data_IF_062334606082
#
_entry.id   IF_062334606082
#
_cell.length_a   1.000
_cell.length_b   1.000
_cell.length_c   1.000
_cell.angle_alpha   90.00
_cell.angle_beta   90.00
_cell.angle_gamma   90.00
#
_symmetry.space_group_name_H-M   'P 1'
#
loop_
_entity.id
_entity.type
_entity.pdbx_description
1 polymer ?
#
# COMPACT_ATOMS: atom_id res chain seq x y z
N UNK A 1 -4.78 49.15 10.64
CA UNK A 1 -4.01 48.97 12.04
C UNK A 1 -4.19 47.50 11.96
N UNK A 2 -3.84 46.54 11.13
CA UNK A 2 -2.50 46.44 10.75
C UNK A 2 -3.09 45.55 9.57
N UNK A 3 -2.84 45.53 8.90
CA UNK A 3 -2.12 45.03 7.90
C UNK A 3 -1.99 43.09 7.54
N UNK A 4 -3.33 42.82 6.66
CA UNK A 4 -3.54 41.15 7.02
C UNK A 4 -4.25 40.93 5.50
N UNK A 5 -3.09 41.71 4.20
CA UNK A 5 -3.25 41.58 3.30
C UNK A 5 -2.01 40.96 2.22
N UNK A 6 -0.86 40.34 2.81
CA UNK A 6 0.15 40.82 1.81
C UNK A 6 1.13 39.39 2.12
N UNK A 7 0.70 38.37 2.82
CA UNK A 7 1.31 37.43 2.75
C UNK A 7 1.00 35.87 1.70
N UNK A 8 0.01 36.00 0.85
CA UNK A 8 -0.68 34.86 0.02
C UNK A 8 0.18 35.15 -1.07
N UNK A 9 0.63 36.27 -1.43
CA UNK A 9 0.62 36.67 -3.04
C UNK A 9 2.89 36.54 -3.49
N UNK A 10 3.17 36.63 -1.67
CA UNK A 10 4.34 36.44 -1.24
C UNK A 10 4.58 34.99 -1.59
N UNK A 11 3.96 33.72 -1.05
CA UNK A 11 3.83 32.13 -1.12
C UNK A 11 3.93 31.75 -2.93
N UNK A 12 3.86 32.77 -3.67
CA UNK A 12 3.82 31.95 -5.00
C UNK A 12 4.92 32.64 -6.46
N UNK A 13 6.11 33.46 -5.15
CA UNK A 13 6.87 33.74 -6.56
C UNK A 13 8.67 32.59 -5.54
N UNK A 14 8.04 31.73 -5.46
CA UNK A 14 9.47 30.98 -5.39
C UNK A 14 10.22 30.95 -6.54
N UNK A 15 11.99 30.89 -6.48
CA UNK A 15 12.73 30.93 -7.51
C UNK A 15 12.65 29.97 -8.17
N UNK A 16 12.79 29.70 -9.51
CA UNK A 16 12.88 28.59 -10.16
C UNK A 16 13.60 27.73 -9.26
N UNK A 17 14.90 28.07 -9.10
CA UNK A 17 16.01 27.53 -7.93
C UNK A 17 14.98 26.38 -6.55
N UNK A 18 14.77 27.70 -5.80
CA UNK A 18 14.07 26.57 -4.87
C UNK A 18 12.73 26.14 -4.74
N UNK A 19 11.82 26.58 -5.76
CA UNK A 19 10.67 25.66 -6.57
C UNK A 19 11.71 24.25 -6.70
N UNK A 20 12.86 23.96 -7.23
CA UNK A 20 13.21 22.27 -7.77
C UNK A 20 13.99 21.61 -6.03
N UNK A 21 14.33 22.93 -5.40
CA UNK A 21 14.70 22.54 -4.17
C UNK A 21 14.42 22.08 -3.09
N UNK A 22 12.28 22.77 -3.11
CA UNK A 22 11.51 22.02 -2.20
C UNK A 22 10.64 20.94 -2.55
N UNK A 23 10.91 20.89 -3.84
CA UNK A 23 10.47 20.02 -4.78
C UNK A 23 11.31 18.58 -4.51
N UNK A 24 12.70 18.41 -4.46
CA UNK A 24 13.62 17.35 -4.06
C UNK A 24 13.19 17.19 -2.36
N UNK A 25 13.38 18.29 -1.58
CA UNK A 25 12.59 17.77 0.03
C UNK A 25 11.96 17.46 -0.11
N UNK A 26 10.83 17.77 -0.62
CA UNK A 26 9.31 17.11 -0.54
C UNK A 26 8.95 15.25 -0.94
N UNK A 27 9.75 15.40 -2.06
CA UNK A 27 10.23 13.78 -2.33
C UNK A 27 11.16 12.96 -1.47
N UNK A 28 11.89 13.76 -0.73
CA UNK A 28 12.90 12.84 0.67
C UNK A 28 12.44 12.78 1.80
N UNK A 29 11.16 13.93 2.33
CA UNK A 29 10.54 13.99 3.82
C UNK A 29 9.57 13.17 3.93
N UNK A 30 8.42 12.98 2.52
CA UNK A 30 6.96 12.58 2.23
C UNK A 30 7.26 11.38 1.83
N UNK A 31 7.75 10.88 0.36
CA UNK A 31 7.74 10.29 -0.29
C UNK A 31 8.66 8.81 0.22
N UNK A 32 9.53 8.89 0.42
CA UNK A 32 10.80 7.77 0.96
C UNK A 32 10.30 7.15 2.41
N UNK A 33 9.04 8.20 3.47
CA UNK A 33 8.62 7.40 4.39
C UNK A 33 7.79 7.19 3.97
N UNK A 34 6.91 7.16 3.11
CA UNK A 34 5.85 6.74 3.35
C UNK A 34 6.10 5.46 2.30
N UNK A 35 6.91 5.05 1.25
CA UNK A 35 6.97 3.47 1.24
C UNK A 35 7.85 2.35 2.05
N UNK A 36 8.23 3.32 3.12
CA UNK A 36 8.91 2.41 4.36
C UNK A 36 7.62 1.90 4.77
N UNK A 37 6.86 3.12 5.43
CA UNK A 37 5.56 2.92 6.29
C UNK A 37 4.46 1.85 5.65
N UNK A 38 4.36 1.77 3.96
CA UNK A 38 3.87 1.11 3.67
C UNK A 38 4.30 -0.20 3.34
N UNK A 39 5.34 -0.46 3.10
CA UNK A 39 6.38 -2.03 3.37
C UNK A 39 6.03 -2.34 4.78
N UNK A 40 6.26 -1.69 5.89
CA UNK A 40 5.92 -2.34 7.19
C UNK A 40 4.71 -2.51 7.59
N UNK A 41 3.96 -1.96 6.91
CA UNK A 41 2.30 -2.17 7.17
C UNK A 41 1.79 -3.65 6.33
N UNK A 42 2.26 -3.87 5.37
CA UNK A 42 2.22 -5.37 4.14
C UNK A 42 2.76 -5.86 4.93
N UNK A 43 3.93 -6.09 5.93
CA UNK A 43 4.88 -6.73 6.37
C UNK A 43 3.61 -7.25 7.93
N UNK A 44 3.39 -6.26 8.31
CA UNK A 44 2.76 -6.69 9.77
C UNK A 44 1.44 -7.43 9.99
N UNK A 45 0.51 -7.03 8.08
CA UNK A 45 -0.78 -7.98 7.96
C UNK A 45 -0.62 -9.09 8.06
N UNK A 46 0.62 -9.26 7.17
CA UNK A 46 0.81 -10.91 7.00
C UNK A 46 1.22 -11.62 8.07
N UNK A 47 2.15 -11.47 9.12
CA UNK A 47 2.50 -11.56 9.94
C UNK A 47 1.18 -12.03 11.03
N UNK A 48 0.08 -11.25 11.23
CA UNK A 48 -0.85 -10.99 12.36
C UNK A 48 -1.61 -11.99 11.70
N UNK A 49 -2.07 -12.10 10.13
CA UNK A 49 -3.04 -13.15 9.61
C UNK A 49 -2.48 -14.39 9.70
N UNK A 50 -1.06 -14.79 9.48
CA UNK A 50 -0.08 -16.05 9.45
C UNK A 50 -0.83 -16.22 10.86
N UNK A 51 -0.33 -15.55 12.08
CA UNK A 51 -0.44 -15.48 13.55
C UNK A 51 -2.19 -15.85 13.59
N UNK A 52 -2.79 -15.28 13.13
CA UNK A 52 -4.29 -16.05 13.89
C UNK A 52 -4.49 -17.56 13.04
N UNK A 53 -4.45 -18.05 11.40
CA UNK A 53 -4.20 -19.32 10.97
C UNK A 53 -3.67 -20.62 11.84
N UNK A 54 -2.17 -19.92 12.31
CA UNK A 54 -1.69 -20.81 13.29
C UNK A 54 -2.26 -20.93 14.04
N UNK A 55 -2.88 -20.09 15.30
CA UNK A 55 -3.24 -20.06 16.06
C UNK A 55 -4.47 -20.70 16.24
N UNK A 56 -6.04 -20.40 15.52
CA UNK A 56 -6.92 -20.68 15.17
C UNK A 56 -6.32 -22.60 15.11
N UNK A 57 -5.38 -23.16 14.46
CA UNK A 57 -5.07 -24.61 14.15
C UNK A 57 -4.78 -25.23 15.28
N UNK A 58 -4.06 -24.10 16.11
CA UNK A 58 -3.60 -25.07 17.58
C UNK A 58 -4.57 -25.07 18.22
N UNK A 59 -5.50 -23.94 18.48
CA UNK A 59 -6.35 -23.75 19.54
C UNK A 59 -7.49 -25.03 19.32
N UNK A 60 -8.01 -25.18 18.57
CA UNK A 60 -9.12 -26.12 17.90
C UNK A 60 -8.74 -27.63 18.31
N UNK A 61 -7.15 -28.08 17.84
CA UNK A 61 -6.80 -29.05 18.26
C UNK A 61 -6.63 -29.33 19.94
N UNK A 62 -6.09 -28.26 20.86
CA UNK A 62 -6.26 -28.60 22.17
C UNK A 62 -7.52 -28.68 22.59
N UNK A 63 -8.48 -27.90 21.85
CA UNK A 63 -9.79 -28.19 22.46
C UNK A 63 -10.15 -29.28 22.59
N UNK A 64 -10.19 -29.55 21.06
CA UNK A 64 -10.70 -31.17 20.39
C UNK A 64 -10.26 -32.50 21.44
N UNK A 65 -8.80 -32.13 22.18
CA UNK A 65 -8.31 -32.89 22.84
C UNK A 65 -8.68 -32.38 24.49
N UNK A 66 -9.29 -31.51 24.87
CA UNK A 66 -9.63 -31.49 26.29
C UNK A 66 -11.25 -31.20 26.23
N UNK A 67 -12.04 -31.24 25.48
CA UNK A 67 -13.63 -31.46 25.54
C UNK A 67 -13.74 -32.70 26.12
N UNK A 68 -14.40 -32.57 27.16
CA UNK A 68 -15.78 -33.67 27.55
C UNK A 68 -16.79 -34.31 27.05
N UNK A 69 -17.71 -35.04 27.19
CA UNK A 69 -18.88 -35.20 26.29
C UNK A 69 -20.05 -34.26 26.74
N UNK A 70 -19.48 -33.56 27.89
CA UNK A 70 -20.84 -32.67 28.12
C UNK A 70 -20.84 -31.31 27.35
N UNK A 71 -19.57 -31.33 27.10
CA UNK A 71 -19.58 -29.83 25.76
C UNK A 71 -19.72 -30.12 24.70
N UNK A 72 -20.36 -30.74 24.19
CA UNK A 72 -20.90 -31.84 23.27
C UNK A 72 -22.56 -31.81 23.24
N UNK A 73 -22.88 -31.91 24.12
CA UNK A 73 -25.01 -32.42 24.44
C UNK A 73 -25.65 -30.91 24.20
N UNK A 74 -26.69 -31.12 23.19
CA UNK A 74 -27.16 -30.22 22.48
C UNK A 74 -26.50 -29.11 22.18
N UNK A 75 -27.18 -27.67 21.93
CA UNK A 75 -26.32 -26.50 21.82
C UNK A 75 -25.09 -25.94 22.52
N UNK A 76 -24.18 -26.93 23.15
CA UNK A 76 -23.72 -26.47 24.07
C UNK A 76 -22.46 -25.76 23.07
N UNK A 77 -21.58 -24.61 23.78
CA UNK A 77 -20.64 -24.08 23.43
C UNK A 77 -19.32 -24.70 22.83
N UNK A 78 -19.18 -25.95 22.86
CA UNK A 78 -18.18 -26.24 22.25
C UNK A 78 -18.23 -26.81 20.49
N UNK A 79 -19.35 -27.34 19.96
CA UNK A 79 -20.12 -27.34 19.02
C UNK A 79 -19.28 -26.05 18.10
N UNK A 80 -19.85 -24.89 19.00
CA UNK A 80 -20.03 -23.88 18.08
C UNK A 80 -18.63 -23.30 17.82
N UNK A 81 -17.65 -23.58 18.64
CA UNK A 81 -15.83 -23.24 18.80
C UNK A 81 -15.40 -24.27 18.47
N UNK A 82 -15.88 -25.34 18.10
CA UNK A 82 -15.47 -26.32 16.98
C UNK A 82 -15.79 -26.20 15.58
N UNK A 83 -16.20 -25.14 15.57
CA UNK A 83 -16.97 -24.76 13.39
C UNK A 83 -16.55 -23.51 13.51
N UNK A 84 -16.41 -22.42 14.47
CA UNK A 84 -16.10 -20.79 14.43
C UNK A 84 -14.53 -21.03 14.49
N UNK A 85 -13.94 -21.56 15.25
CA UNK A 85 -12.19 -21.66 15.33
C UNK A 85 -11.33 -21.68 13.63
N UNK A 86 -12.22 -23.38 12.85
CA UNK A 86 -11.54 -23.41 11.23
C UNK A 86 -11.78 -22.74 10.85
N UNK A 87 -13.34 -21.95 10.75
CA UNK A 87 -13.15 -20.68 9.47
C UNK A 87 -12.62 -19.75 9.96
N UNK A 88 -12.21 -19.02 10.88
CA UNK A 88 -11.60 -18.42 11.17
C UNK A 88 -10.28 -18.54 10.35
N UNK A 89 -9.72 -19.67 10.63
CA UNK A 89 -8.32 -20.22 9.93
C UNK A 89 -8.35 -20.30 8.95
N UNK A 90 -9.52 -20.73 8.14
CA UNK A 90 -9.78 -20.97 6.40
C UNK A 90 -10.04 -19.68 5.76
N UNK A 91 -10.65 -18.48 6.63
CA UNK A 91 -10.70 -17.34 6.09
C UNK A 91 -9.72 -16.81 6.39
N UNK A 92 -8.56 -16.65 7.42
CA UNK A 92 -7.13 -15.92 7.47
C UNK A 92 -6.32 -16.62 6.66
N UNK A 93 -6.14 -18.06 6.33
CA UNK A 93 -5.49 -18.91 5.09
C UNK A 93 -5.86 -18.10 3.71
N UNK A 94 -6.88 -18.21 3.43
CA UNK A 94 -7.34 -17.70 2.15
C UNK A 94 -7.22 -16.32 1.98
N UNK A 95 -7.19 -15.01 2.70
CA UNK A 95 -7.23 -14.06 3.34
C UNK A 95 -5.35 -13.75 2.85
N UNK A 96 -4.36 -14.51 3.37
CA UNK A 96 -3.25 -14.80 3.20
C UNK A 96 -2.62 -15.15 1.94
N UNK A 97 -3.12 -16.54 1.13
CA UNK A 97 -2.88 -16.76 -0.09
C UNK A 97 -3.77 -15.17 -1.11
N UNK A 98 -4.52 -14.50 -1.11
CA UNK A 98 -4.80 -13.73 -1.67
C UNK A 98 -4.15 -12.22 -1.71
N UNK A 99 -3.71 -11.68 -0.52
CA UNK A 99 -2.60 -10.78 0.13
C UNK A 99 -1.48 -10.68 -0.86
N UNK A 100 -0.56 -11.47 -1.72
CA UNK A 100 0.44 -11.51 -2.36
C UNK A 100 1.85 -10.45 -1.77
N UNK A 101 1.95 -10.66 -0.24
CA UNK A 101 2.63 -9.33 0.47
C UNK A 101 3.92 -9.92 0.03
N UNK A 102 4.32 -10.20 -0.73
CA UNK A 102 6.13 -10.51 -0.84
C UNK A 102 6.07 -9.80 -2.36
N UNK A 103 4.76 -9.79 -3.47
CA UNK A 103 4.76 -8.98 -4.84
C UNK A 103 4.37 -7.64 -4.12
N UNK A 104 3.94 -7.35 -3.00
CA UNK A 104 3.37 -5.88 -2.32
C UNK A 104 4.55 -5.30 -2.08
N UNK A 105 5.56 -6.10 -1.35
CA UNK A 105 6.42 -5.89 -0.55
C UNK A 105 8.04 -5.19 -1.57
N UNK A 106 8.32 -6.12 -2.58
CA UNK A 106 8.75 -5.83 -3.95
C UNK A 106 8.30 -4.94 -4.82
N UNK A 107 7.22 -4.02 -4.95
CA UNK A 107 6.61 -3.85 -5.66
C UNK A 107 7.27 -2.09 -4.99
N UNK A 108 6.85 -2.10 -3.55
CA UNK A 108 7.41 -1.08 -2.29
C UNK A 108 9.00 -0.67 -2.70
N UNK A 109 9.85 -1.99 -2.33
CA UNK A 109 11.18 -1.82 -2.81
C UNK A 109 11.59 -1.17 -3.94
N UNK A 110 11.29 -1.35 -5.18
CA UNK A 110 11.34 -0.77 -6.57
C UNK A 110 11.11 0.36 -6.39
N UNK A 111 9.70 1.02 -5.85
CA UNK A 111 9.77 2.43 -5.81
C UNK A 111 10.20 3.37 -4.78
N UNK A 112 10.67 2.57 -3.71
CA UNK A 112 11.75 3.59 -3.06
C UNK A 112 12.98 3.81 -3.82
N UNK A 113 13.17 2.25 -3.98
CA UNK A 113 14.58 2.42 -5.09
C UNK A 113 14.60 3.62 -5.76
N UNK A 114 13.43 3.55 -6.96
CA UNK A 114 13.70 4.27 -7.85
C UNK A 114 13.12 6.08 -7.94
N UNK A 115 12.44 6.39 -6.26
CA UNK A 115 12.66 7.81 -6.01
C UNK A 115 13.79 8.02 -5.42
N UNK A 116 14.84 7.40 -4.60
CA UNK A 116 16.15 7.86 -4.45
C UNK A 116 17.25 7.57 -5.38
N UNK A 117 16.90 7.08 -6.55
CA UNK A 117 17.61 6.95 -7.91
C UNK A 117 16.93 8.77 -8.76
N UNK A 118 16.06 9.16 -8.45
CA UNK A 118 15.63 9.89 -9.23
C UNK A 118 15.91 11.78 -8.43
N UNK A 119 15.61 11.47 -6.82
CA UNK A 119 16.60 12.56 -6.54
C UNK A 119 18.12 12.74 -6.04
N UNK A 120 18.60 11.82 -6.42
CA UNK A 120 20.31 11.49 -6.64
C UNK A 120 20.35 12.40 -8.09
N UNK A 121 19.57 12.18 -8.79
CA UNK A 121 20.15 12.48 -10.20
C UNK A 121 19.35 13.94 -10.07
N UNK A 122 18.02 14.55 -9.51
CA UNK A 122 17.59 15.44 -8.79
C UNK A 122 18.57 16.68 -8.10
N UNK A 123 19.29 15.70 -7.32
CA UNK A 123 20.18 16.98 -6.69
C UNK A 123 21.39 16.72 -7.61
N UNK A 124 21.88 15.72 -8.57
CA UNK A 124 23.08 16.30 -9.36
C UNK A 124 22.52 17.38 -10.45
N UNK A 125 21.62 17.23 -10.75
CA UNK A 125 20.99 18.03 -12.17
C UNK A 125 21.21 19.69 -11.44
N UNK A 126 20.70 19.65 -10.05
CA UNK A 126 20.43 20.74 -9.10
C UNK A 126 21.63 21.38 -9.36
N UNK A 127 22.82 20.78 -8.47
CA UNK A 127 24.43 21.19 -8.06
C UNK A 127 24.82 21.62 -9.79
N UNK A 128 24.49 21.11 -11.04
CA UNK A 128 25.25 21.60 -12.35
C UNK A 128 24.06 22.84 -12.87
N UNK A 129 23.08 22.87 -12.51
CA UNK A 129 22.28 24.27 -13.21
C UNK A 129 22.75 25.18 -12.56
N UNK A 130 22.72 26.45 -13.60
CA UNK A 130 23.52 28.13 -13.84
C UNK A 130 22.82 29.06 -13.97
N UNK A 131 20.91 28.54 -14.20
CA UNK A 131 20.29 29.66 -15.08
C UNK A 131 18.78 29.41 -14.48
N UNK A 132 17.81 30.00 -14.37
CA UNK A 132 16.48 29.72 -14.23
C UNK A 132 15.94 29.26 -14.58
N UNK A 133 16.50 28.93 -15.66
CA UNK A 133 15.50 28.28 -17.00
C UNK A 133 15.65 26.77 -16.71
N UNK A 134 17.03 26.42 -16.60
CA UNK A 134 17.90 25.54 -16.32
C UNK A 134 16.82 24.98 -15.32
N UNK A 135 16.85 25.35 -14.01
CA UNK A 135 16.30 24.98 -13.10
C UNK A 135 14.79 24.46 -13.38
N UNK A 136 14.10 25.09 -14.07
CA UNK A 136 12.36 24.66 -14.52
C UNK A 136 12.42 23.58 -15.48
N UNK A 137 13.55 23.65 -16.11
CA UNK A 137 13.65 22.60 -16.73
C UNK A 137 13.92 21.19 -16.04
N UNK A 138 14.78 21.28 -15.09
CA UNK A 138 15.25 19.90 -14.34
C UNK A 138 13.81 19.31 -13.59
N UNK A 139 13.32 20.64 -13.23
CA UNK A 139 11.72 20.38 -11.99
C UNK A 139 10.90 19.66 -13.11
N UNK A 140 10.70 20.75 -13.76
CA UNK A 140 9.43 20.12 -15.08
C UNK A 140 9.73 18.54 -15.28
N UNK A 141 11.19 18.03 -15.67
CA UNK A 141 11.44 16.60 -15.81
C UNK A 141 11.16 15.82 -14.52
N UNK A 142 11.52 16.81 -13.64
CA UNK A 142 11.26 15.57 -12.41
C UNK A 142 10.12 15.41 -11.66
N UNK A 143 9.30 16.46 -12.08
CA UNK A 143 7.55 16.02 -12.04
C UNK A 143 7.07 14.95 -13.07
N UNK A 144 7.61 14.67 -13.95
CA UNK A 144 7.47 13.80 -15.48
C UNK A 144 7.68 12.42 -15.32
N UNK A 145 9.01 12.64 -14.59
CA UNK A 145 9.61 11.23 -14.29
C UNK A 145 9.10 10.69 -12.93
N UNK A 146 9.12 11.46 -11.87
CA UNK A 146 7.68 10.57 -10.68
C UNK A 146 6.45 10.81 -10.82
N UNK A 147 6.30 11.43 -12.14
CA UNK A 147 4.34 10.62 -12.83
C UNK A 147 4.68 9.88 -13.51
N UNK A 148 5.53 9.06 -13.80
CA UNK A 148 5.29 7.88 -14.57
C UNK A 148 6.10 6.93 -13.47
N UNK A 149 6.66 6.89 -13.06
CA UNK A 149 6.52 6.21 -11.97
C UNK A 149 5.63 5.90 -11.06
N UNK A 150 4.94 6.85 -10.50
CA UNK A 150 3.63 7.00 -9.83
C UNK A 150 2.61 5.98 -10.88
N UNK A 151 2.47 6.34 -11.93
CA UNK A 151 1.61 5.80 -13.18
C UNK A 151 1.15 4.07 -12.72
N UNK A 152 3.29 4.05 -13.10
CA UNK A 152 3.44 2.85 -13.25
C UNK A 152 3.56 1.68 -12.12
N UNK A 153 3.89 2.02 -10.97
CA UNK A 153 3.23 2.00 -9.67
C UNK A 153 2.00 1.25 -9.09
N UNK A 154 1.24 2.06 -9.93
CA UNK A 154 -0.39 2.30 -9.48
C UNK A 154 -0.83 1.00 -10.53
N UNK A 155 -0.38 0.93 -11.89
CA UNK A 155 -0.62 0.15 -12.90
C UNK A 155 -0.32 -1.85 -12.24
N UNK A 156 0.81 -1.61 -11.40
CA UNK A 156 1.33 -2.82 -10.86
C UNK A 156 0.27 -3.47 -9.73
N UNK A 157 0.39 -2.43 -8.81
CA UNK A 157 -1.15 -2.39 -7.76
C UNK A 157 -2.01 -2.92 -8.15
N UNK A 158 -2.80 -2.79 -9.30
CA UNK A 158 -4.02 -3.11 -9.93
C UNK A 158 -3.87 -4.23 -10.29
N UNK A 159 -2.56 -4.71 -10.99
CA UNK A 159 -2.46 -6.11 -11.05
C UNK A 159 -2.38 -6.84 -9.57
N UNK A 160 -1.44 -6.86 -9.17
CA UNK A 160 -1.54 -7.49 -7.65
C UNK A 160 -2.68 -7.34 -6.89
N UNK A 161 -3.71 -6.62 -6.83
CA UNK A 161 -4.72 -6.27 -5.86
C UNK A 161 -5.99 -7.20 -6.34
N UNK A 162 -6.39 -7.68 -5.65
CA UNK A 162 -7.71 -8.97 -5.67
C UNK A 162 -8.53 -8.40 -6.24
N UNK A 163 -8.91 -8.99 -7.36
CA UNK A 163 -9.83 -8.61 -8.56
C UNK A 163 -11.06 -9.53 -7.77
N UNK A 164 -12.17 -9.48 -7.94
CA UNK A 164 -13.77 -9.78 -7.38
C UNK A 164 -13.46 -11.00 -9.01
N UNK A 165 -14.02 -12.07 -8.95
CA UNK A 165 -13.88 -12.84 -10.16
C UNK A 165 -14.95 -12.17 -10.74
N UNK A 166 -14.70 -11.74 -11.92
CA UNK A 166 -16.18 -11.62 -13.03
C UNK A 166 -16.82 -12.52 -13.58
N UNK A 167 -17.99 -13.58 -13.11
CA UNK A 167 -18.35 -14.25 -13.40
C UNK A 167 -20.08 -14.78 -12.84
N UNK A 168 -20.83 -14.15 -12.26
CA UNK A 168 -22.02 -14.43 -12.11
C UNK A 168 -23.24 -13.50 -12.57
N UNK A 169 -23.09 -12.57 -13.01
CA UNK A 169 -23.72 -11.71 -14.07
C UNK A 169 -23.81 -11.83 -15.45
N UNK A 170 -24.34 -12.94 -16.11
CA UNK A 170 -24.25 -12.93 -17.71
C UNK A 170 -25.17 -14.48 -17.55
N UNK A 171 -26.25 -14.31 -17.60
CA UNK A 171 -27.17 -15.06 -18.34
C UNK A 171 -28.69 -14.27 -17.99
N UNK A 172 -28.73 -13.55 -18.43
CA UNK A 172 -29.99 -12.66 -18.75
C UNK A 172 -30.54 -11.32 -19.66
N UNK A 173 -29.62 -11.45 -20.95
CA UNK A 173 -29.79 -10.84 -22.44
C UNK A 173 -29.41 -11.83 -23.05
N UNK A 174 -30.57 -12.61 -23.78
CA UNK A 174 -30.45 -13.17 -25.67
C UNK A 174 -31.60 -14.32 -25.47
N UNK A 175 -32.73 -13.91 -25.61
CA UNK A 175 -33.62 -15.04 -26.02
C UNK A 175 -35.03 -14.46 -26.51
N UNK A 176 -35.05 -12.87 -26.65
CA UNK A 176 -36.20 -12.35 -27.33
C UNK A 176 -35.92 -11.93 -29.04
N UNK A 177 -35.91 -12.76 -29.70
CA UNK A 177 -35.51 -12.44 -31.30
C UNK A 177 -36.35 -13.99 -31.95
#
# INVERSE_FOLDING_TARGET
MADRDDDSSAALAATPQQALADYIAELESDYLPWYERAAARNFWSWFIAQGIAFLAGVATSILAAVMNDDAFKGYAWGRLVLIVLPALGSIASTFFVQMRVAEFEDLREQGRAAIQRLIAIGKQRYAGATSPETYSEVHGWLIDEVSKLEAEQNRRFQVLAPRPRAGETGKGEEAER
#
